data_IF_621664427573
#
_entry.id   IF_621664427573
#
_cell.length_a   1.000
_cell.length_b   1.000
_cell.length_c   1.000
_cell.angle_alpha   90.00
_cell.angle_beta   90.00
_cell.angle_gamma   90.00
#
_symmetry.space_group_name_H-M   'P 1'
#
loop_
_entity.id
_entity.type
_entity.pdbx_description
1 polymer ?
#
# COMPACT_ATOMS: atom_id res chain seq x y z
N UNK A 1 25.42 9.76 -2.06
CA UNK A 1 26.11 8.79 -0.64
C UNK A 1 25.43 9.35 0.43
N UNK A 2 24.81 8.06 1.80
CA UNK A 2 25.34 6.73 1.77
C UNK A 2 23.64 6.57 2.44
N UNK A 3 23.16 5.09 2.12
CA UNK A 3 22.24 4.50 2.97
C UNK A 3 22.68 3.23 2.87
N UNK A 4 23.21 3.01 4.04
CA UNK A 4 23.61 1.44 4.22
C UNK A 4 23.30 1.39 6.32
N UNK A 5 22.21 2.04 6.53
CA UNK A 5 21.54 1.96 7.77
C UNK A 5 21.48 0.72 8.39
N UNK A 6 20.47 0.44 7.34
CA UNK A 6 19.64 -0.97 8.18
C UNK A 6 20.41 -1.97 8.00
N UNK A 7 21.11 -2.48 7.13
CA UNK A 7 21.68 -3.82 6.69
C UNK A 7 23.31 -3.65 7.99
N UNK A 8 23.47 -3.03 7.77
CA UNK A 8 24.67 -2.35 8.74
C UNK A 8 24.71 -2.77 10.39
N UNK A 9 23.05 -2.79 11.05
CA UNK A 9 22.80 -2.39 11.80
C UNK A 9 22.29 -3.87 12.28
N UNK A 10 22.06 -4.79 11.63
CA UNK A 10 21.49 -5.85 11.63
C UNK A 10 22.51 -6.94 12.06
N UNK A 11 23.11 -6.77 11.05
CA UNK A 11 24.79 -7.07 10.83
C UNK A 11 25.56 -7.08 12.40
N UNK A 12 26.00 -5.54 12.71
CA UNK A 12 26.41 -5.21 13.68
C UNK A 12 25.74 -5.75 15.02
N UNK A 13 24.57 -6.08 15.49
CA UNK A 13 23.48 -7.00 16.44
C UNK A 13 23.92 -8.33 16.03
N UNK A 14 24.03 -9.13 15.28
CA UNK A 14 24.16 -10.65 15.22
C UNK A 14 25.78 -10.81 15.42
N UNK A 15 27.07 -9.47 14.67
CA UNK A 15 28.00 -9.53 15.33
C UNK A 15 28.12 -9.49 17.02
N UNK A 16 27.34 -8.70 17.52
CA UNK A 16 27.86 -7.98 18.43
C UNK A 16 27.12 -8.79 19.63
N UNK A 17 26.43 -9.86 19.23
CA UNK A 17 25.62 -11.14 20.07
C UNK A 17 26.67 -12.06 19.93
N UNK A 18 27.22 -12.04 19.00
CA UNK A 18 28.26 -13.37 19.39
C UNK A 18 29.94 -13.39 19.97
N UNK A 19 29.97 -11.90 19.70
CA UNK A 19 30.97 -11.04 20.62
C UNK A 19 30.94 -11.30 22.06
N UNK A 20 30.03 -10.75 22.43
CA UNK A 20 29.16 -10.38 23.81
C UNK A 20 28.83 -12.04 24.48
N UNK A 21 28.69 -13.21 23.37
CA UNK A 21 29.06 -14.63 24.12
C UNK A 21 30.39 -14.94 24.68
N UNK A 22 31.60 -14.63 23.70
CA UNK A 22 32.77 -14.28 23.84
C UNK A 22 33.19 -15.84 22.69
N UNK A 23 32.20 -16.11 22.06
CA UNK A 23 31.94 -16.94 20.85
C UNK A 23 33.24 -16.66 19.70
N UNK A 24 33.48 -14.93 19.98
CA UNK A 24 34.58 -14.35 18.59
C UNK A 24 35.78 -15.04 19.21
N UNK A 25 36.39 -15.71 18.31
CA UNK A 25 37.95 -16.46 19.12
C UNK A 25 39.12 -15.26 18.75
N UNK A 26 39.16 -14.60 18.14
CA UNK A 26 39.77 -13.27 18.00
C UNK A 26 39.35 -11.98 18.86
N UNK A 27 38.46 -11.61 19.96
CA UNK A 27 37.90 -10.47 20.06
C UNK A 27 37.20 -11.26 21.71
N UNK A 28 37.72 -11.05 22.74
CA UNK A 28 37.00 -11.56 24.38
C UNK A 28 36.18 -10.38 24.56
N UNK A 29 35.35 -10.20 25.18
CA UNK A 29 34.37 -9.43 25.57
C UNK A 29 34.54 -8.76 27.18
N UNK A 30 36.36 -8.82 27.50
CA UNK A 30 36.45 -8.07 28.91
C UNK A 30 36.00 -7.12 29.45
N UNK A 31 35.29 -6.58 28.76
CA UNK A 31 34.67 -4.97 29.46
C UNK A 31 33.08 -4.95 29.45
N UNK A 32 32.90 -5.88 28.48
CA UNK A 32 31.03 -5.64 28.57
C UNK A 32 30.65 -7.20 29.05
N UNK A 33 29.31 -7.23 29.53
CA UNK A 33 29.04 -8.25 30.13
C UNK A 33 28.23 -9.05 29.06
N UNK A 34 27.73 -10.15 29.26
CA UNK A 34 26.62 -11.19 28.32
C UNK A 34 25.96 -10.78 28.11
N UNK A 35 24.95 -9.94 28.95
CA UNK A 35 23.95 -9.60 29.05
C UNK A 35 23.48 -7.79 28.13
N UNK A 36 25.23 -7.64 27.87
CA UNK A 36 24.57 -6.36 27.24
C UNK A 36 23.50 -6.46 25.64
N UNK A 37 22.63 -5.69 25.63
CA UNK A 37 21.61 -5.34 24.54
C UNK A 37 21.01 -6.55 24.73
N UNK A 38 20.91 -7.22 25.76
CA UNK A 38 19.64 -8.16 25.74
C UNK A 38 18.37 -7.55 26.31
N UNK A 39 18.84 -6.35 27.21
CA UNK A 39 17.65 -6.00 27.92
C UNK A 39 17.61 -4.68 28.22
N UNK A 40 16.40 -3.63 27.65
CA UNK A 40 16.46 -2.38 27.38
C UNK A 40 15.86 -1.69 28.71
N UNK A 41 15.55 -2.15 30.09
CA UNK A 41 15.19 -1.24 30.83
C UNK A 41 16.74 -1.21 31.76
N UNK A 42 16.89 -0.21 32.16
CA UNK A 42 17.91 0.20 32.47
C UNK A 42 18.13 0.10 34.12
N UNK A 43 17.26 -0.26 34.62
CA UNK A 43 17.05 -0.60 36.55
C UNK A 43 16.94 -1.82 36.35
N UNK A 44 16.81 -2.90 35.53
CA UNK A 44 17.33 -4.24 35.62
C UNK A 44 18.54 -4.35 34.70
N UNK A 45 18.79 -3.87 34.15
CA UNK A 45 20.23 -3.66 33.54
C UNK A 45 21.40 -3.83 34.53
N UNK A 46 20.77 -2.13 35.50
CA UNK A 46 21.94 -1.85 36.79
C UNK A 46 21.96 -3.61 38.12
N UNK A 47 20.44 -3.65 38.34
CA UNK A 47 20.59 -4.68 38.65
C UNK A 47 21.29 -6.15 38.40
N UNK A 48 21.01 -6.30 37.27
CA UNK A 48 22.45 -7.67 36.47
C UNK A 48 23.77 -7.28 36.88
N UNK A 49 24.16 -6.03 36.22
CA UNK A 49 25.39 -5.46 36.83
C UNK A 49 25.62 -5.36 37.95
N UNK A 50 24.86 -5.07 39.29
CA UNK A 50 25.44 -5.12 40.57
C UNK A 50 25.62 -6.41 41.24
N UNK A 51 25.17 -7.93 40.91
CA UNK A 51 24.70 -8.87 40.85
C UNK A 51 26.21 -9.68 40.52
N UNK A 52 26.16 -9.71 39.09
CA UNK A 52 27.18 -10.32 38.22
C UNK A 52 29.01 -9.44 39.04
N UNK A 53 28.72 -8.17 39.36
CA UNK A 53 29.70 -7.61 40.42
C UNK A 53 30.29 -8.33 41.59
N UNK A 54 29.32 -9.29 42.29
CA UNK A 54 29.40 -9.90 43.53
C UNK A 54 30.01 -11.41 42.82
N UNK A 55 29.56 -11.73 42.12
CA UNK A 55 30.14 -13.30 41.34
C UNK A 55 31.64 -13.00 40.95
N UNK A 56 31.54 -11.89 40.28
CA UNK A 56 33.31 -11.47 39.83
C UNK A 56 34.26 -11.28 41.17
N UNK A 57 33.52 -10.65 41.84
CA UNK A 57 34.57 -10.35 43.06
C UNK A 57 34.74 -11.07 43.92
N UNK A 58 34.33 -12.47 44.11
CA UNK A 58 33.94 -13.78 44.72
C UNK A 58 33.70 -13.71 45.82
N UNK A 59 32.45 -13.00 46.47
CA UNK A 59 31.68 -12.82 47.65
C UNK A 59 30.63 -13.35 47.05
N UNK A 60 30.02 -14.36 46.27
CA UNK A 60 29.45 -15.67 45.85
C UNK A 60 30.40 -16.92 46.06
N UNK A 61 30.61 -18.14 47.37
CA UNK A 61 31.02 -18.84 46.72
C UNK A 61 31.10 -19.57 45.34
N UNK A 62 32.01 -19.81 44.70
CA UNK A 62 32.29 -20.92 42.99
C UNK A 62 31.57 -22.11 42.78
N UNK A 63 31.30 -22.79 44.25
CA UNK A 63 29.71 -24.10 44.36
C UNK A 63 28.42 -23.40 43.76
N UNK A 64 28.17 -22.25 43.95
CA UNK A 64 27.15 -21.73 43.21
C UNK A 64 27.00 -21.29 41.52
N UNK A 65 28.44 -21.83 41.00
CA UNK A 65 28.50 -21.75 39.76
C UNK A 65 28.60 -20.01 38.95
N UNK A 66 28.26 -20.12 37.85
CA UNK A 66 28.41 -18.62 36.53
C UNK A 66 27.14 -18.18 37.17
N UNK A 67 27.27 -16.84 37.17
CA UNK A 67 26.28 -15.73 37.52
C UNK A 67 24.99 -15.95 36.91
N UNK A 68 25.44 -15.87 35.45
CA UNK A 68 23.93 -16.45 34.38
C UNK A 68 23.18 -17.37 34.20
N UNK A 69 24.05 -18.50 35.24
CA UNK A 69 23.50 -19.95 35.19
C UNK A 69 22.82 -19.69 36.23
N UNK A 70 22.87 -19.19 37.22
CA UNK A 70 22.23 -19.21 38.75
C UNK A 70 20.87 -19.00 38.71
N UNK A 71 19.92 -19.47 39.26
CA UNK A 71 18.30 -19.33 39.64
C UNK A 71 17.89 -17.23 39.91
N UNK A 72 19.12 -16.94 39.99
CA UNK A 72 18.46 -15.70 40.67
C UNK A 72 18.91 -15.04 39.57
N UNK A 73 19.88 -15.01 38.16
CA UNK A 73 20.11 -14.35 37.05
C UNK A 73 18.96 -14.93 36.07
N UNK A 74 18.73 -16.03 36.07
CA UNK A 74 17.27 -16.66 34.76
C UNK A 74 16.42 -16.19 35.49
N UNK A 75 15.51 -15.59 37.24
CA UNK A 75 14.88 -14.86 37.05
C UNK A 75 14.22 -13.45 36.78
N UNK A 76 15.10 -13.04 36.86
CA UNK A 76 15.57 -11.57 36.49
C UNK A 76 15.54 -11.77 34.86
N UNK A 77 16.14 -12.56 34.29
CA UNK A 77 16.17 -11.90 32.61
C UNK A 77 14.78 -12.56 32.53
N UNK A 78 14.42 -13.82 33.11
CA UNK A 78 13.21 -14.33 32.38
C UNK A 78 11.97 -13.15 33.09
N UNK A 79 12.02 -12.44 33.99
CA UNK A 79 10.90 -11.50 34.18
C UNK A 79 11.22 -10.34 33.67
N UNK A 80 12.13 -9.71 32.92
CA UNK A 80 12.65 -8.86 32.40
C UNK A 80 11.91 -9.13 30.77
N UNK A 81 12.35 -10.20 30.13
CA UNK A 81 11.87 -10.80 29.00
C UNK A 81 10.46 -10.73 28.91
N UNK A 82 10.03 -11.10 30.00
CA UNK A 82 8.20 -11.55 29.99
C UNK A 82 7.47 -10.20 29.82
N UNK A 83 8.28 -8.86 30.62
CA UNK A 83 7.69 -7.65 30.18
C UNK A 83 8.21 -6.45 29.03
N UNK A 84 9.10 -7.06 28.24
CA UNK A 84 9.16 -6.76 26.72
C UNK A 84 8.78 -7.59 25.95
N UNK A 85 8.28 -8.84 26.18
CA UNK A 85 7.34 -9.08 25.47
C UNK A 85 6.07 -8.42 25.50
N UNK A 86 5.31 -8.29 26.62
CA UNK A 86 4.24 -7.96 26.92
C UNK A 86 4.13 -6.65 26.35
N UNK A 87 5.18 -5.66 26.57
CA UNK A 87 4.69 -4.30 26.10
C UNK A 87 4.77 -4.49 24.79
N UNK A 88 5.92 -5.22 23.55
CA UNK A 88 5.81 -5.62 22.32
C UNK A 88 4.82 -5.98 21.84
N UNK A 89 3.63 -6.88 22.46
CA UNK A 89 2.41 -7.52 22.54
C UNK A 89 1.37 -5.98 22.77
N UNK A 90 1.43 -5.66 23.71
CA UNK A 90 0.10 -3.92 23.78
C UNK A 90 1.13 -3.18 22.92
N UNK A 91 1.99 -2.81 22.41
CA UNK A 91 2.33 -1.75 21.51
C UNK A 91 2.19 -2.08 19.78
N UNK A 92 2.06 -3.24 19.67
CA UNK A 92 1.72 -3.59 18.14
C UNK A 92 2.89 -3.84 17.21
N UNK A 93 3.87 -4.09 18.23
CA UNK A 93 5.91 -4.02 17.53
C UNK A 93 6.06 -5.62 17.31
N UNK A 94 5.80 -5.31 16.27
CA UNK A 94 5.78 -6.93 15.50
C UNK A 94 7.07 -6.90 15.27
N UNK A 95 7.78 -6.18 14.49
CA UNK A 95 9.34 -6.30 14.38
C UNK A 95 10.19 -6.81 15.37
N UNK A 96 9.90 -6.10 16.57
CA UNK A 96 10.36 -6.71 18.03
C UNK A 96 10.46 -7.54 18.45
N UNK A 97 9.10 -7.94 18.43
CA UNK A 97 9.14 -9.94 18.50
C UNK A 97 9.59 -10.98 17.98
N UNK A 98 10.42 -10.44 16.74
CA UNK A 98 10.92 -11.51 15.66
C UNK A 98 12.36 -11.52 16.44
N UNK A 99 12.91 -10.50 16.64
CA UNK A 99 14.31 -10.03 16.98
C UNK A 99 14.42 -10.71 18.25
N UNK A 100 13.44 -10.91 19.13
CA UNK A 100 13.24 -12.16 21.21
C UNK A 100 13.67 -13.54 21.34
N UNK A 101 12.28 -13.92 20.18
CA UNK A 101 12.50 -15.47 19.71
C UNK A 101 13.56 -16.37 19.03
N UNK A 102 14.58 -15.72 18.27
CA UNK A 102 15.44 -16.03 17.48
C UNK A 102 14.98 -16.75 16.26
N UNK A 103 13.82 -16.17 15.80
CA UNK A 103 12.69 -16.43 14.46
C UNK A 103 13.69 -15.84 13.11
N UNK A 104 14.31 -14.93 13.33
CA UNK A 104 15.18 -14.21 11.95
C UNK A 104 15.85 -14.61 11.54
N UNK A 105 15.60 -15.86 10.98
CA UNK A 105 16.44 -16.85 9.99
C UNK A 105 15.79 -18.50 9.96
N UNK A 106 14.41 -17.83 9.45
CA UNK A 106 13.86 -19.36 8.45
C UNK A 106 13.14 -17.99 7.57
N UNK A 107 13.94 -18.22 6.20
CA UNK A 107 13.38 -18.06 4.70
C UNK A 107 11.89 -18.90 5.13
N UNK A 108 10.98 -18.37 4.89
CA UNK A 108 9.26 -18.79 4.80
C UNK A 108 9.12 -19.68 3.64
N UNK A 109 8.54 -20.32 3.32
CA UNK A 109 7.46 -21.15 1.95
C UNK A 109 7.56 -20.11 1.14
N UNK A 110 7.77 -19.96 -0.18
CA UNK A 110 7.55 -19.09 -0.83
C UNK A 110 5.82 -19.22 -1.29
N UNK A 111 4.85 -20.08 -1.09
CA UNK A 111 3.66 -20.85 -0.57
C UNK A 111 3.29 -19.82 0.24
N UNK A 112 3.83 -19.52 1.00
CA UNK A 112 3.20 -18.77 2.48
C UNK A 112 3.16 -16.94 2.16
N UNK A 113 3.82 -16.79 1.10
CA UNK A 113 4.15 -15.82 0.54
C UNK A 113 3.00 -14.90 -0.21
N UNK A 114 2.72 -16.09 -1.13
CA UNK A 114 1.40 -16.13 -1.94
C UNK A 114 -0.14 -15.90 -1.37
N UNK A 115 -0.10 -16.93 -0.08
CA UNK A 115 -1.40 -16.65 0.99
C UNK A 115 -1.22 -15.53 1.93
N UNK A 116 -0.17 -15.14 2.35
CA UNK A 116 0.18 -13.83 2.93
C UNK A 116 -0.74 -12.39 2.13
N UNK A 117 -0.16 -12.51 0.86
CA UNK A 117 -0.45 -11.48 -0.18
C UNK A 117 -1.89 -11.48 -0.87
N UNK A 118 -2.12 -12.55 -1.07
CA UNK A 118 -3.99 -13.13 -1.05
C UNK A 118 -4.37 -12.35 -0.06
N UNK A 119 -4.56 -12.58 1.18
CA UNK A 119 -5.19 -12.25 2.35
C UNK A 119 -5.15 -10.96 2.73
N UNK A 120 -3.98 -10.02 1.90
CA UNK A 120 -4.23 -8.29 2.20
C UNK A 120 -5.27 -7.98 0.86
N UNK A 121 -5.04 -8.44 -0.16
CA UNK A 121 -6.37 -8.52 -0.93
C UNK A 121 -7.89 -8.84 -1.18
N UNK A 122 -8.00 -10.04 0.17
CA UNK A 122 -8.77 -9.61 0.34
C UNK A 122 -10.03 -8.70 0.79
N UNK A 123 -9.17 -7.70 1.52
CA UNK A 123 -9.26 -6.74 2.21
C UNK A 123 -9.87 -5.56 1.03
N UNK A 124 -11.30 -5.49 1.02
CA UNK A 124 -11.54 -4.11 -0.17
C UNK A 124 -11.02 -2.88 0.00
N UNK A 125 -10.60 -2.54 -0.86
CA UNK A 125 -9.62 -1.37 -1.11
C UNK A 125 -8.22 -1.63 -1.10
N UNK A 126 -7.89 -2.78 -0.96
CA UNK A 126 -6.36 -3.03 -0.67
C UNK A 126 -5.26 -2.48 -2.05
N UNK A 127 -4.27 -2.20 -1.92
CA UNK A 127 -3.78 -1.87 -2.95
C UNK A 127 -2.40 -2.39 -2.80
N UNK A 128 -1.80 -2.86 -3.56
CA UNK A 128 -0.31 -4.11 -3.25
C UNK A 128 0.45 -3.62 -4.90
N UNK A 129 1.76 -3.70 -4.39
CA UNK A 129 2.82 -3.01 -5.08
C UNK A 129 3.55 -4.99 -5.62
N UNK A 130 4.38 -5.00 -6.36
CA UNK A 130 5.37 -5.73 -6.74
C UNK A 130 6.64 -5.25 -7.14
N UNK A 131 7.31 -4.78 -6.38
CA UNK A 131 8.77 -4.48 -6.83
C UNK A 131 9.85 -5.20 -7.25
N UNK A 132 10.54 -4.61 -8.40
CA UNK A 132 11.63 -5.17 -8.42
C UNK A 132 12.04 -5.56 -10.35
N UNK A 133 13.53 -5.50 -9.89
CA UNK A 133 14.42 -5.18 -11.58
C UNK A 133 13.43 -6.10 -12.65
N UNK A 134 13.89 -5.72 -13.84
CA UNK A 134 13.23 -6.67 -15.12
C UNK A 134 14.23 -8.03 -14.62
N UNK A 135 13.18 -9.46 -14.89
CA UNK A 135 13.19 -10.40 -15.00
C UNK A 135 13.85 -11.31 -13.53
N UNK A 136 12.87 -10.53 -12.39
CA UNK A 136 13.04 -10.88 -11.46
C UNK A 136 12.19 -11.68 -10.91
N UNK A 137 11.09 -12.27 -11.69
CA UNK A 137 9.84 -12.92 -11.96
C UNK A 137 8.72 -12.05 -10.79
N UNK A 138 8.85 -10.80 -11.22
CA UNK A 138 7.82 -10.25 -10.97
C UNK A 138 6.31 -10.58 -11.51
N UNK A 139 5.96 -10.84 -12.70
CA UNK A 139 4.78 -11.29 -13.32
C UNK A 139 4.32 -12.26 -12.77
N UNK A 140 5.09 -13.75 -12.95
CA UNK A 140 4.90 -15.02 -12.13
C UNK A 140 4.58 -15.09 -11.53
N UNK A 141 5.00 -14.06 -10.13
CA UNK A 141 4.69 -13.61 -8.42
C UNK A 141 3.42 -13.60 -9.05
N UNK A 142 3.40 -12.40 -9.31
CA UNK A 142 1.77 -11.50 -9.70
C UNK A 142 0.44 -12.66 -10.11
N UNK A 143 1.05 -13.27 -11.08
CA UNK A 143 -0.33 -13.91 -11.78
C UNK A 143 -0.69 -15.27 -10.12
N UNK A 144 0.43 -15.71 -10.01
CA UNK A 144 -0.01 -16.60 -8.76
C UNK A 144 -0.45 -16.51 -7.74
N UNK A 145 -0.21 -15.26 -7.33
CA UNK A 145 -0.85 -14.17 -6.18
C UNK A 145 -2.24 -14.02 -6.45
N UNK A 146 -2.63 -13.52 -7.71
CA UNK A 146 -4.17 -13.44 -8.15
C UNK A 146 -5.07 -14.59 -8.42
N UNK A 147 -3.78 -16.06 -8.80
CA UNK A 147 -4.82 -17.04 -8.97
C UNK A 147 -5.08 -17.47 -7.43
N UNK A 148 -3.99 -17.46 -6.24
CA UNK A 148 -4.01 -17.65 -5.10
C UNK A 148 -5.23 -17.04 -4.54
N UNK A 149 -5.67 -15.67 -4.42
CA UNK A 149 -6.56 -14.94 -4.30
C UNK A 149 -8.37 -15.29 -4.81
N UNK A 150 -7.82 -15.40 -6.09
CA UNK A 150 -9.17 -16.01 -6.70
C UNK A 150 -9.45 -17.55 -6.25
N UNK A 151 -8.93 -18.49 -5.81
CA UNK A 151 -9.46 -19.37 -5.57
C UNK A 151 -9.89 -19.39 -3.82
N UNK A 152 -9.46 -18.63 -3.35
CA UNK A 152 -10.11 -17.94 -1.93
C UNK A 152 -11.41 -17.33 -2.31
N UNK A 153 -11.71 -16.06 -2.73
CA UNK A 153 -12.48 -15.48 -2.98
C UNK A 153 -13.52 -15.91 -3.62
N UNK A 154 -13.74 -16.52 -4.43
CA UNK A 154 -14.29 -16.45 -5.97
C UNK A 154 -14.79 -15.64 -6.47
N UNK A 155 -13.81 -14.94 -6.76
CA UNK A 155 -14.00 -13.29 -6.87
C UNK A 155 -13.59 -13.12 -8.44
N UNK A 156 -13.65 -12.24 -9.28
CA UNK A 156 -13.25 -11.89 -10.69
C UNK A 156 -11.72 -11.24 -10.89
N UNK A 157 -11.14 -11.42 -11.88
CA UNK A 157 -9.72 -10.82 -11.52
C UNK A 157 -9.75 -10.12 -12.79
N UNK A 158 -9.05 -9.29 -13.22
CA UNK A 158 -9.13 -8.48 -14.29
C UNK A 158 -7.99 -7.75 -14.46
N UNK A 159 -7.62 -7.39 -15.50
CA UNK A 159 -5.61 -7.39 -15.65
C UNK A 159 -5.39 -6.48 -17.39
N UNK A 160 -4.42 -6.01 -17.72
CA UNK A 160 -4.16 -5.26 -18.92
C UNK A 160 -3.35 -5.96 -20.05
N UNK A 161 -2.91 -7.33 -19.62
CA UNK A 161 -2.13 -8.00 -19.93
C UNK A 161 -2.53 -9.25 -20.45
N UNK A 162 -2.24 -10.03 -21.95
CA UNK A 162 -2.54 -11.12 -22.06
C UNK A 162 -2.42 -12.28 -21.32
N UNK A 163 -3.57 -12.97 -20.27
CA UNK A 163 -3.69 -13.92 -19.99
C UNK A 163 -4.66 -14.62 -19.33
N UNK A 164 -4.64 -15.83 -19.86
CA UNK A 164 -5.93 -16.98 -19.83
C UNK A 164 -6.96 -16.75 -18.98
N UNK A 165 -6.31 -15.85 -17.69
CA UNK A 165 -6.93 -16.52 -16.34
C UNK A 165 -7.41 -15.39 -15.97
N UNK A 166 -7.44 -13.84 -16.81
CA UNK A 166 -8.05 -12.51 -16.33
C UNK A 166 -9.44 -13.34 -17.29
N UNK A 167 -10.67 -12.86 -15.91
CA UNK A 167 -11.99 -12.78 -16.98
C UNK A 167 -12.20 -11.84 -17.42
N UNK A 168 -11.98 -10.78 -17.82
CA UNK A 168 -11.59 -9.22 -18.54
C UNK A 168 -9.97 -8.63 -18.82
N UNK A 169 -9.84 -7.89 -20.14
CA UNK A 169 -9.20 -7.53 -20.24
C UNK A 169 -9.06 -6.00 -20.35
N UNK A 170 -8.39 -5.03 -19.67
CA UNK A 170 -9.09 -3.73 -19.69
C UNK A 170 -7.78 -2.87 -20.28
N UNK A 171 -7.45 -1.56 -20.47
CA UNK A 171 -6.85 -1.08 -21.32
C UNK A 171 -6.55 0.75 -20.77
N UNK A 172 -7.74 0.89 -19.50
CA UNK A 172 -6.82 2.06 -19.10
C UNK A 172 -7.63 2.40 -17.59
N UNK A 173 -7.95 3.02 -17.10
CA UNK A 173 -7.99 3.21 -15.58
C UNK A 173 -9.10 3.32 -15.46
N UNK A 174 -10.15 4.08 -16.70
CA UNK A 174 -11.64 3.73 -16.38
C UNK A 174 -12.30 3.03 -17.01
N UNK A 175 -11.68 2.17 -17.85
CA UNK A 175 -12.36 1.05 -18.29
C UNK A 175 -12.17 0.05 -17.23
N UNK A 176 -10.80 -0.21 -16.27
CA UNK A 176 -10.61 -0.61 -14.49
C UNK A 176 -11.64 -0.60 -14.20
N UNK A 177 -11.95 0.91 -13.67
CA UNK A 177 -13.03 1.22 -12.63
C UNK A 177 -14.36 1.06 -13.00
N UNK A 178 -14.88 0.92 -14.57
CA UNK A 178 -16.24 0.30 -15.05
C UNK A 178 -16.21 -1.00 -14.76
N UNK A 179 -15.12 -1.93 -15.17
CA UNK A 179 -15.34 -3.09 -15.09
C UNK A 179 -15.49 -3.74 -13.56
N UNK A 180 -14.76 -2.83 -13.18
CA UNK A 180 -14.81 -3.16 -11.46
C UNK A 180 -16.19 -3.06 -10.86
N UNK A 181 -16.77 -1.86 -10.90
CA UNK A 181 -18.18 -1.97 -10.93
C UNK A 181 -19.53 -2.55 -11.66
N UNK A 182 -18.68 -3.27 -12.65
CA UNK A 182 -19.35 -4.37 -13.34
C UNK A 182 -20.00 -5.44 -12.55
N UNK A 183 -18.96 -5.97 -12.23
CA UNK A 183 -18.75 -7.28 -10.99
C UNK A 183 -19.54 -7.00 -9.77
N UNK A 184 -21.05 -8.17 -9.55
CA UNK A 184 -21.46 -8.04 -8.12
C UNK A 184 -20.58 -9.32 -7.10
N UNK A 185 -19.83 -8.77 -6.96
CA UNK A 185 -18.64 -9.71 -5.99
C UNK A 185 -17.26 -8.66 -5.96
N UNK A 186 -16.27 -9.65 -5.55
CA UNK A 186 -15.02 -9.13 -4.64
C UNK A 186 -14.45 -9.11 -6.37
N UNK A 187 -13.40 -7.71 -6.79
CA UNK A 187 -12.95 -7.80 -8.13
C UNK A 187 -11.29 -7.29 -7.38
N UNK A 188 -10.68 -8.33 -8.20
CA UNK A 188 -9.45 -7.99 -8.18
C UNK A 188 -8.47 -7.38 -9.66
N UNK A 189 -8.02 -6.33 -9.60
CA UNK A 189 -7.48 -5.58 -11.09
C UNK A 189 -6.01 -5.85 -10.39
N UNK A 190 -5.63 -6.67 -11.85
CA UNK A 190 -3.94 -6.92 -11.97
C UNK A 190 -3.46 -5.70 -12.91
N UNK A 191 -2.46 -4.97 -12.69
CA UNK A 191 -1.72 -4.11 -13.63
C UNK A 191 -0.27 -4.04 -13.02
N UNK A 192 -0.10 -5.33 -14.66
CA UNK A 192 1.43 -5.37 -14.80
C UNK A 192 1.84 -4.07 -16.07
N UNK A 193 3.52 -3.88 -15.28
CA UNK A 193 3.87 -2.90 -16.05
C UNK A 193 3.23 -1.81 -16.12
N UNK A 194 2.68 -0.95 -14.91
CA UNK A 194 2.19 0.23 -14.55
C UNK A 194 3.50 1.32 -15.54
N UNK A 195 2.84 2.13 -16.92
CA UNK A 195 3.45 2.14 -17.98
C UNK A 195 4.80 2.52 -17.37
N UNK A 196 5.51 2.58 -18.41
CA UNK A 196 7.39 2.94 -18.26
C UNK A 196 6.69 4.68 -18.17
N UNK A 197 5.82 5.27 -18.60
CA UNK A 197 4.81 6.27 -18.46
C UNK A 197 4.86 7.02 -17.42
N UNK A 198 4.85 5.80 -15.94
CA UNK A 198 4.09 6.17 -14.60
C UNK A 198 5.53 6.29 -13.52
N UNK A 199 6.56 6.04 -14.05
CA UNK A 199 8.07 6.39 -13.44
C UNK A 199 8.20 7.70 -12.35
N UNK A 200 7.28 8.15 -12.38
CA UNK A 200 6.96 9.82 -11.53
C UNK A 200 8.16 10.38 -11.99
N UNK A 201 9.03 10.17 -12.81
CA UNK A 201 10.27 11.16 -13.40
C UNK A 201 9.90 12.38 -14.30
N UNK A 202 9.85 13.62 -14.34
CA UNK A 202 9.85 14.31 -15.27
C UNK A 202 8.62 14.56 -15.85
N UNK A 203 7.72 14.59 -16.98
CA UNK A 203 7.03 14.90 -17.56
C UNK A 203 5.67 13.81 -17.06
N UNK A 204 6.05 12.87 -16.56
CA UNK A 204 4.79 11.88 -15.93
C UNK A 204 4.72 11.65 -14.67
N UNK A 205 4.92 12.75 -13.98
CA UNK A 205 4.38 12.73 -12.37
C UNK A 205 3.13 12.94 -12.27
N UNK A 206 2.45 13.86 -13.37
CA UNK A 206 0.76 14.31 -13.26
C UNK A 206 0.14 13.03 -13.55
N UNK A 207 0.95 11.64 -14.29
CA UNK A 207 -0.49 11.12 -14.57
C UNK A 207 0.10 10.02 -13.59
N UNK A 208 0.72 9.72 -12.60
CA UNK A 208 0.88 9.16 -11.81
C UNK A 208 -0.20 9.65 -10.45
N UNK A 209 -0.13 10.77 -10.32
CA UNK A 209 -1.47 11.63 -9.77
C UNK A 209 -2.93 11.21 -9.84
N UNK A 210 -2.85 11.42 -11.21
CA UNK A 210 -4.03 11.24 -11.70
C UNK A 210 -4.62 9.39 -11.75
N UNK A 211 -3.71 8.82 -11.86
CA UNK A 211 -4.00 7.32 -11.49
C UNK A 211 -4.17 7.17 -10.23
N UNK A 212 -3.40 7.50 -9.30
CA UNK A 212 -3.31 7.30 -7.82
C UNK A 212 -4.71 7.62 -7.20
N UNK A 213 -4.77 9.33 -7.62
CA UNK A 213 -6.15 9.49 -6.83
C UNK A 213 -7.22 8.89 -7.98
N UNK A 214 -7.20 8.08 -8.57
CA UNK A 214 -8.04 6.99 -9.40
C UNK A 214 -8.71 6.10 -8.69
N UNK A 215 -7.37 5.58 -7.99
CA UNK A 215 -6.97 3.91 -6.86
C UNK A 215 -8.15 4.17 -5.80
N UNK A 216 -8.01 5.83 -5.39
CA UNK A 216 -8.83 6.34 -4.16
C UNK A 216 -10.36 6.05 -4.04
N UNK A 217 -11.03 5.84 -5.17
CA UNK A 217 -12.33 5.55 -5.66
C UNK A 217 -12.39 4.23 -5.19
N UNK A 218 -11.57 3.36 -5.53
CA UNK A 218 -11.60 2.03 -4.74
C UNK A 218 -12.02 1.66 -3.59
N UNK A 219 -10.59 2.71 -3.00
CA UNK A 219 -11.22 2.18 -1.51
C UNK A 219 -12.29 3.23 -0.97
N UNK A 220 -12.26 4.20 -1.54
CA UNK A 220 -13.95 5.02 -1.09
C UNK A 220 -15.07 3.91 -1.20
N UNK A 221 -15.39 3.32 -2.11
CA UNK A 221 -16.63 2.43 -2.36
C UNK A 221 -17.27 3.32 -2.66
N UNK A 222 -17.17 4.45 -3.88
CA UNK A 222 -18.01 5.14 -4.47
C UNK A 222 -18.62 4.51 -5.51
N UNK A 223 -20.40 4.99 -5.80
CA UNK A 223 -20.91 3.90 -6.50
C UNK A 223 -21.12 4.58 -8.26
N UNK A 224 -20.33 5.78 -8.00
CA UNK A 224 -20.63 6.60 -9.66
C UNK A 224 -20.18 6.32 -10.99
N UNK A 225 -19.74 4.62 -10.59
CA UNK A 225 -18.87 4.47 -12.14
C UNK A 225 -19.74 3.02 -12.69
N UNK A 226 -20.63 2.38 -12.25
CA UNK A 226 -21.68 1.16 -12.24
C UNK A 226 -22.37 1.09 -11.33
N UNK A 227 -23.69 -0.01 -11.43
CA UNK A 227 -24.22 -0.81 -10.81
C UNK A 227 -24.08 -1.29 -9.29
N UNK A 228 -22.67 -1.75 -8.99
CA UNK A 228 -22.36 -2.28 -7.80
C UNK A 228 -21.21 -1.23 -7.12
N UNK A 229 -21.59 -1.08 -5.76
CA UNK A 229 -20.31 -1.01 -4.95
C UNK A 229 -18.61 -1.75 -5.79
N UNK A 230 -17.80 -0.62 -5.91
CA UNK A 230 -16.38 -1.46 -5.88
C UNK A 230 -15.83 -2.27 -4.57
N UNK A 231 -16.07 -3.27 -4.74
CA UNK A 231 -15.52 -4.06 -3.92
C UNK A 231 -13.77 -4.79 -3.95
N UNK A 232 -13.43 -3.88 -4.76
CA UNK A 232 -12.30 -3.92 -5.48
C UNK A 232 -11.11 -3.66 -4.86
N UNK A 233 -9.84 -4.86 -5.18
CA UNK A 233 -8.56 -4.67 -4.62
C UNK A 233 -7.18 -4.62 -5.82
N UNK A 234 -6.38 -3.63 -6.11
CA UNK A 234 -5.27 -3.44 -7.53
C UNK A 234 -4.25 -4.27 -6.55
N UNK A 235 -3.39 -4.80 -7.53
CA UNK A 235 -2.07 -5.32 -7.70
C UNK A 235 -1.32 -4.96 -8.87
N UNK A 236 -0.76 -3.91 -8.61
CA UNK A 236 0.20 -3.14 -9.61
C UNK A 236 1.79 -3.55 -9.35
N UNK A 237 2.33 -4.16 -10.58
CA UNK A 237 4.01 -4.75 -10.82
C UNK A 237 4.57 -3.01 -11.45
N UNK A 238 5.54 -2.86 -10.55
CA UNK A 238 6.05 -2.27 -10.95
C UNK A 238 7.84 -2.12 -10.80
N UNK A 239 8.57 -1.38 -11.60
CA UNK A 239 9.82 -1.17 -11.04
C UNK A 239 10.07 -1.56 -9.72
N UNK A 240 11.76 -1.27 -9.40
CA UNK A 240 12.55 -0.98 -7.93
C UNK A 240 11.33 0.08 -6.84
N UNK A 241 11.15 -0.45 -5.84
CA UNK A 241 10.94 0.80 -4.93
C UNK A 241 11.28 2.57 -5.30
N UNK A 242 12.60 2.72 -5.82
CA UNK A 242 13.13 4.04 -6.18
C UNK A 242 12.63 4.54 -7.24
N UNK A 243 12.25 3.31 -8.08
CA UNK A 243 11.90 3.98 -9.65
C UNK A 243 9.59 4.02 -9.60
N UNK A 244 9.29 3.92 -8.46
CA UNK A 244 7.99 3.71 -8.25
C UNK A 244 7.78 5.02 -7.82
N UNK A 245 6.30 5.66 -8.34
CA UNK A 245 5.63 6.85 -7.84
C UNK A 245 5.51 7.02 -6.55
N UNK A 246 5.88 8.12 -6.05
CA UNK A 246 5.53 8.00 -4.50
C UNK A 246 4.29 7.99 -4.07
N UNK A 247 3.15 8.56 -4.52
CA UNK A 247 1.60 8.44 -5.07
C UNK A 247 1.13 7.26 -4.99
N UNK A 248 1.88 6.02 -5.64
CA UNK A 248 1.51 4.89 -5.38
C UNK A 248 2.26 4.30 -4.32
N UNK A 249 3.64 4.78 -3.94
CA UNK A 249 4.04 3.76 -2.60
C UNK A 249 2.92 4.46 -1.07
N UNK A 250 2.68 5.09 -1.43
CA UNK A 250 1.87 6.11 -0.19
C UNK A 250 0.37 5.41 -0.13
N UNK A 251 -0.16 4.99 -1.37
CA UNK A 251 -1.66 4.39 -1.07
C UNK A 251 -1.46 2.98 -1.11
N UNK A 252 -0.15 2.09 -1.06
CA UNK A 252 -0.02 0.95 -0.86
C UNK A 252 -0.34 0.06 0.33
N UNK A 253 -1.02 -0.93 0.67
CA UNK A 253 -1.51 -1.38 2.23
C UNK A 253 0.00 -2.29 2.26
N UNK A 254 0.32 -3.07 0.98
CA UNK A 254 1.42 -3.95 0.89
C UNK A 254 2.44 -3.79 -0.31
N UNK A 255 3.95 -4.16 -0.20
CA UNK A 255 4.10 -4.36 -1.17
C UNK A 255 5.33 -5.96 -1.32
N UNK A 256 5.11 -6.74 -2.36
CA UNK A 256 6.65 -7.56 -2.45
C UNK A 256 7.51 -7.30 -3.42
N UNK A 257 8.64 -7.06 -2.92
CA UNK A 257 9.80 -7.01 -3.33
C UNK A 257 11.26 -7.99 -3.44
N UNK A 258 10.90 -8.41 -4.86
CA UNK A 258 11.56 -9.30 -5.57
C UNK A 258 13.29 -8.82 -6.20
N UNK A 259 13.90 -8.51 -5.07
CA UNK A 259 15.29 -7.44 -5.32
C UNK A 259 16.16 -7.89 -6.41
N UNK A 260 15.90 -9.39 -6.80
CA UNK A 260 17.20 -9.55 -7.65
C UNK A 260 16.96 -10.54 -8.47
N UNK A 261 17.50 -9.86 -9.67
CA UNK A 261 17.39 -11.00 -11.14
C UNK A 261 17.72 -12.50 -10.87
N UNK A 262 19.10 -12.68 -10.47
CA UNK A 262 19.57 -13.86 -10.22
C UNK A 262 18.64 -15.14 -9.08
N UNK A 263 17.94 -14.49 -8.28
CA UNK A 263 17.54 -15.24 -7.30
C UNK A 263 15.80 -14.93 -7.39
N UNK A 264 15.05 -14.98 -8.67
CA UNK A 264 13.48 -15.11 -8.74
C UNK A 264 12.51 -15.70 -7.99
N UNK A 265 13.27 -17.07 -7.21
CA UNK A 265 12.80 -17.64 -5.95
C UNK A 265 12.60 -17.02 -5.20
N UNK A 266 13.18 -15.70 -4.74
CA UNK A 266 13.41 -14.78 -3.29
C UNK A 266 12.08 -14.08 -3.27
N UNK A 267 11.70 -13.72 -2.41
CA UNK A 267 10.94 -12.26 -1.99
C UNK A 267 10.87 -11.72 -0.85
N UNK A 268 10.39 -10.77 -0.85
CA UNK A 268 10.25 -10.07 1.02
C UNK A 268 8.53 -9.47 1.02
N UNK A 269 8.08 -9.68 1.96
CA UNK A 269 6.91 -9.02 2.27
C UNK A 269 7.32 -7.63 2.69
N UNK A 270 6.43 -6.72 2.37
CA UNK A 270 6.62 -5.10 3.01
C UNK A 270 5.13 -5.03 3.71
N UNK A 271 4.95 -4.22 4.44
CA UNK A 271 4.44 -3.74 5.48
C UNK A 271 4.22 -2.31 5.42
N UNK A 272 2.99 -1.62 5.32
CA UNK A 272 2.93 -0.45 5.79
C UNK A 272 1.37 -0.32 6.17
N UNK A 273 1.75 0.90 7.18
CA UNK A 273 0.42 1.78 8.16
C UNK A 273 -0.68 2.68 6.74
N UNK A 274 -0.29 2.40 5.36
CA UNK A 274 -0.86 3.48 4.33
C UNK A 274 -0.61 4.56 4.98
N UNK A 275 -0.65 5.55 3.31
CA UNK A 275 -0.72 7.03 3.80
C UNK A 275 0.81 7.44 3.78
N UNK A 276 2.09 6.68 3.97
CA UNK A 276 3.38 6.59 3.98
C UNK A 276 4.14 6.43 2.87
N UNK A 277 5.37 6.84 2.60
CA UNK A 277 6.26 7.08 1.30
C UNK A 277 7.22 5.52 2.28
N UNK A 278 7.17 5.21 3.03
CA UNK A 278 8.05 4.27 3.71
C UNK A 278 7.21 2.89 4.05
N UNK A 279 7.87 1.58 4.08
CA UNK A 279 7.79 0.29 4.02
C UNK A 279 8.64 -0.65 5.28
N UNK A 280 8.11 -0.91 5.93
CA UNK A 280 8.53 -1.52 6.77
C UNK A 280 9.28 -3.45 6.31
N UNK A 281 10.58 -3.31 6.06
CA UNK A 281 10.75 -4.93 6.42
C UNK A 281 9.97 -5.76 6.70
N UNK A 282 9.08 -6.77 6.15
CA UNK A 282 8.70 -7.61 6.87
C UNK A 282 9.43 -9.06 6.74
N UNK A 283 8.87 -10.33 6.50
CA UNK A 283 9.53 -11.67 6.28
C UNK A 283 9.71 -11.72 5.07
N UNK A 284 11.11 -12.19 4.98
CA UNK A 284 11.69 -13.00 3.37
C UNK A 284 10.72 -14.49 3.13
N UNK A 285 11.01 -14.58 2.20
CA UNK A 285 10.18 -15.94 1.77
C UNK A 285 11.37 -16.21 0.43
N UNK A 286 11.52 -17.99 0.61
CA UNK A 286 12.09 -18.51 -0.21
C UNK A 286 11.63 -19.50 -1.13
N UNK A 287 11.71 -20.21 -2.01
CA UNK A 287 11.19 -21.22 -2.97
C UNK A 287 9.80 -21.44 -4.26
N UNK A 288 10.14 -19.55 -4.35
CA UNK A 288 8.85 -19.42 -5.56
C UNK A 288 9.59 -19.62 -6.93
N UNK A 289 8.58 -20.62 -7.48
CA UNK A 289 8.80 -21.19 -8.69
C UNK A 289 7.86 -20.06 -9.92
N UNK A 290 8.46 -20.24 -11.12
CA UNK A 290 7.79 -19.58 -12.37
C UNK A 290 6.32 -20.53 -11.88
N UNK A 291 5.44 -19.34 -12.52
CA UNK A 291 3.91 -19.56 -12.67
C UNK A 291 4.10 -20.97 -13.87
N UNK A 292 2.66 -21.60 -13.69
CA UNK A 292 2.62 -23.08 -14.74
C UNK A 292 1.93 -22.19 -15.79
N UNK A 293 1.11 -20.72 -15.68
CA UNK A 293 0.63 -19.99 -16.64
C UNK A 293 1.17 -19.45 -17.64
N UNK A 294 0.76 -19.43 -18.71
CA UNK A 294 1.42 -19.16 -20.28
C UNK A 294 0.85 -17.36 -20.09
N UNK A 295 2.24 -16.55 -20.44
CA UNK A 295 1.93 -15.37 -20.42
C UNK A 295 2.95 -14.67 -21.26
N UNK A 296 2.79 -13.25 -21.91
CA UNK A 296 3.75 -12.57 -22.73
C UNK A 296 4.43 -11.89 -21.57
N UNK A 297 6.00 -12.08 -21.90
CA UNK A 297 6.92 -11.76 -21.26
C UNK A 297 7.33 -10.05 -21.78
N UNK A 298 6.84 -10.03 -23.02
CA UNK A 298 7.47 -9.20 -23.78
C UNK A 298 6.08 -8.58 -24.52
N UNK A 299 5.20 -8.24 -24.39
CA UNK A 299 3.86 -7.27 -24.68
C UNK A 299 4.46 -6.18 -24.55
N UNK A 300 3.84 -5.42 -25.00
CA UNK A 300 4.06 -3.77 -24.61
C UNK A 300 2.66 -3.97 -24.13
N UNK A 301 2.41 -3.40 -22.69
CA UNK A 301 1.21 -3.02 -22.20
C UNK A 301 1.05 -1.26 -22.26
N UNK A 302 -0.26 -1.53 -22.99
CA UNK A 302 -0.56 -0.22 -23.07
C UNK A 302 -1.30 0.19 -22.27
N UNK A 303 -1.14 0.80 -20.99
CA UNK A 303 -2.50 1.15 -20.08
C UNK A 303 -2.58 2.56 -20.16
N UNK A 304 -3.65 3.35 -20.82
CA UNK A 304 -3.85 4.93 -20.69
C UNK A 304 -4.19 5.58 -19.62
N UNK A 305 -3.80 6.09 -18.93
CA UNK A 305 -4.32 7.38 -17.91
C UNK A 305 -5.26 8.27 -18.62
N UNK A 306 -6.64 8.26 -18.33
CA UNK A 306 -7.38 9.18 -19.04
C UNK A 306 -7.39 10.92 -18.12
N UNK A 307 -6.82 11.34 -19.26
CA UNK A 307 -7.00 13.11 -18.63
C UNK A 307 -5.97 13.61 -17.93
N UNK A 308 -4.53 12.70 -18.22
CA UNK A 308 -3.24 13.07 -18.08
C UNK A 308 -2.22 13.38 -19.51
N UNK A 309 -2.85 13.34 -20.84
CA UNK A 309 -1.87 13.89 -21.53
C UNK A 309 -2.59 14.59 -21.50
N UNK A 310 -1.60 16.50 -22.08
CA UNK A 310 -2.28 17.46 -22.36
C UNK A 310 -2.69 17.46 -23.88
N UNK A 311 -3.63 17.74 -24.44
CA UNK A 311 -3.53 18.63 -25.60
C UNK A 311 -2.49 19.61 -26.39
N UNK A 312 -1.83 19.34 -26.80
CA UNK A 312 -0.66 20.22 -27.22
C UNK A 312 -1.38 20.95 -27.95
N UNK A 313 -2.46 22.04 -27.63
CA UNK A 313 -2.99 22.68 -29.14
C UNK A 313 -3.32 23.99 -27.98
N UNK A 314 -2.61 25.43 -27.69
CA UNK A 314 -2.75 26.81 -26.98
C UNK A 314 -4.80 27.47 -26.91
N UNK A 315 -4.50 27.22 -25.72
CA UNK A 315 -5.43 28.16 -24.88
C UNK A 315 -5.09 27.66 -23.10
N UNK A 316 -4.26 28.76 -22.81
CA UNK A 316 -4.33 28.40 -21.12
C UNK A 316 -5.72 28.38 -20.23
N UNK A 317 -6.04 27.51 -19.80
CA UNK A 317 -7.01 27.01 -18.77
C UNK A 317 -5.89 26.32 -18.17
N UNK A 318 -5.55 26.37 -16.64
CA UNK A 318 -5.27 25.75 -15.70
C UNK A 318 -6.11 24.37 -15.22
N UNK A 319 -5.55 23.61 -14.87
CA UNK A 319 -5.67 21.99 -14.38
C UNK A 319 -7.10 22.50 -13.43
N UNK A 320 -8.66 22.15 -13.93
CA UNK A 320 -9.44 22.28 -13.41
C UNK A 320 -9.61 22.29 -11.60
N UNK A 321 -9.89 23.24 -11.25
CA UNK A 321 -9.66 23.21 -9.38
C UNK A 321 -10.43 21.98 -8.94
N UNK A 322 -10.00 20.93 -8.00
CA UNK A 322 -10.50 20.03 -7.24
C UNK A 322 -12.02 20.94 -7.08
N UNK A 323 -12.20 21.88 -6.45
CA UNK A 323 -13.30 22.85 -6.16
C UNK A 323 -14.56 22.93 -7.01
N UNK A 324 -13.69 23.53 -8.37
CA UNK A 324 -14.16 24.15 -9.61
C UNK A 324 -15.12 22.15 -10.04
N UNK A 325 -14.54 21.07 -10.40
CA UNK A 325 -14.98 19.94 -10.68
C UNK A 325 -16.36 19.79 -9.60
N UNK A 326 -15.95 19.83 -8.31
CA UNK A 326 -17.26 19.76 -7.13
C UNK A 326 -17.99 20.51 -7.62
N UNK A 327 -18.19 21.86 -7.81
CA UNK A 327 -19.25 22.94 -8.15
C UNK A 327 -19.56 22.54 -8.94
N UNK A 328 -18.82 22.32 -10.28
CA UNK A 328 -19.49 21.79 -11.70
C UNK A 328 -20.34 20.91 -11.34
N UNK A 329 -20.10 19.32 -10.45
CA UNK A 329 -21.17 18.22 -10.13
C UNK A 329 -22.62 19.02 -9.30
N UNK A 330 -22.57 19.77 -8.29
CA UNK A 330 -23.38 20.21 -7.41
C UNK A 330 -24.22 20.99 -8.15
N UNK A 331 -23.82 21.87 -9.63
CA UNK A 331 -24.59 23.04 -10.53
C UNK A 331 -25.12 21.65 -11.29
N UNK A 332 -24.64 20.92 -11.61
CA UNK A 332 -25.22 19.75 -12.57
C UNK A 332 -26.67 19.01 -11.82
N UNK A 333 -26.14 18.55 -11.27
CA UNK A 333 -27.05 18.18 -9.73
C UNK A 333 -28.36 18.46 -9.70
N UNK A 334 -28.10 20.01 -9.31
CA UNK A 334 -29.29 20.96 -9.17
C UNK A 334 -29.71 21.45 -10.07
N UNK A 335 -29.66 21.25 -11.06
CA UNK A 335 -30.32 21.59 -12.39
C UNK A 335 -30.98 20.22 -13.46
N UNK A 336 -30.41 19.07 -12.79
CA UNK A 336 -31.26 18.09 -13.43
C UNK A 336 -32.38 17.36 -12.24
N UNK A 337 -32.27 17.76 -11.10
CA UNK A 337 -33.54 18.10 -10.38
C UNK A 337 -34.03 18.67 -10.17
N UNK A 338 -33.92 20.37 -10.70
CA UNK A 338 -34.94 21.60 -10.36
C UNK A 338 -35.48 21.68 -12.21
N UNK A 339 -34.70 21.09 -13.02
CA UNK A 339 -35.32 21.27 -14.52
C UNK A 339 -35.61 22.34 -15.15
N UNK A 340 -34.78 23.82 -14.65
CA UNK A 340 -35.63 24.91 -14.70
C UNK A 340 -35.91 25.30 -16.19
N UNK A 341 -35.74 24.58 -17.26
CA UNK A 341 -36.18 24.92 -18.31
C UNK A 341 -37.10 24.01 -18.94
N UNK A 342 -38.25 23.47 -17.86
CA UNK A 342 -39.73 22.53 -18.17
C UNK A 342 -40.58 22.86 -17.09
N UNK A 343 -41.18 23.60 -17.28
CA UNK A 343 -42.43 24.26 -16.46
C UNK A 343 -43.20 22.89 -15.42
N UNK A 344 -43.22 21.52 -16.37
CA UNK A 344 -43.84 20.23 -16.03
C UNK A 344 -43.04 19.51 -15.02
N UNK A 345 -42.05 19.08 -15.06
CA UNK A 345 -40.82 18.58 -14.58
C UNK A 345 -40.30 18.85 -13.53
N UNK A 346 -39.26 18.13 -12.52
CA UNK A 346 -38.69 18.51 -11.50
C UNK A 346 -39.06 19.25 -9.91
N UNK A 347 -38.16 19.15 -9.17
CA UNK A 347 -38.44 20.02 -7.93
C UNK A 347 -38.16 20.64 -7.47
N UNK A 348 -38.96 21.58 -6.63
CA UNK A 348 -39.02 23.04 -6.48
C UNK A 348 -37.21 23.33 -6.55
N UNK A 349 -37.27 24.91 -7.05
CA UNK A 349 -35.61 25.13 -6.68
C UNK A 349 -35.15 24.76 -4.89
N UNK A 350 -36.44 25.21 -4.21
CA UNK A 350 -35.96 25.24 -3.07
C UNK A 350 -35.94 23.77 -2.50
N UNK A 351 -36.39 22.70 -2.80
CA UNK A 351 -35.93 21.60 -2.64
C UNK A 351 -34.95 21.17 -3.00
N UNK A 352 -34.52 21.45 -4.29
CA UNK A 352 -33.68 20.68 -5.04
C UNK A 352 -31.90 21.22 -4.81
N UNK A 353 -31.83 22.95 -3.70
CA UNK A 353 -31.26 23.47 -3.61
C UNK A 353 -30.94 22.74 -2.05
N UNK A 354 -32.00 22.62 -1.16
CA UNK A 354 -31.75 21.83 0.03
C UNK A 354 -31.17 20.59 -0.01
N UNK A 355 -31.45 19.78 -1.60
CA UNK A 355 -30.73 18.27 -1.47
C UNK A 355 -29.58 18.47 -2.24
N UNK A 356 -28.79 19.45 -1.95
CA UNK A 356 -27.81 20.07 -2.63
C UNK A 356 -26.57 20.55 -1.41
N UNK A 357 -27.50 20.96 -0.08
CA UNK A 357 -27.74 21.74 1.00
C UNK A 357 -26.83 23.07 0.83
N UNK A 358 -27.70 23.59 0.27
CA UNK A 358 -27.73 25.14 0.08
C UNK A 358 -29.32 25.47 0.32
N UNK A 359 -29.15 26.87 -0.05
CA UNK A 359 -30.16 27.64 0.53
C UNK A 359 -30.96 28.06 -1.07
N UNK A 360 -32.12 29.27 -1.39
CA UNK A 360 -32.86 29.44 -2.14
C UNK A 360 -32.13 30.54 -2.95
N UNK A 361 -31.33 31.09 -2.43
CA UNK A 361 -30.35 32.10 -2.89
C UNK A 361 -29.24 31.89 -3.88
N UNK A 362 -28.68 30.56 -3.49
CA UNK A 362 -28.41 29.35 -4.35
C UNK A 362 -28.60 29.27 -5.58
N UNK A 363 -29.69 28.90 -5.39
CA UNK A 363 -30.46 28.15 -6.47
C UNK A 363 -30.88 29.05 -7.40
N UNK A 364 -31.48 30.35 -6.88
CA UNK A 364 -31.75 31.51 -8.28
C UNK A 364 -30.33 31.73 -8.55
N UNK A 365 -29.48 32.15 -8.09
CA UNK A 365 -27.80 32.38 -9.00
C UNK A 365 -27.61 31.17 -10.06
N UNK A 366 -27.57 29.90 -9.43
CA UNK A 366 -27.21 28.88 -10.55
C UNK A 366 -28.45 28.49 -11.82
N UNK A 367 -29.64 28.96 -11.54
CA UNK A 367 -30.47 29.04 -12.83
C UNK A 367 -30.11 30.17 -13.47
N UNK A 368 -30.37 31.54 -13.23
CA UNK A 368 -29.55 32.40 -13.76
C UNK A 368 -27.88 32.45 -14.80
N UNK A 369 -26.81 31.61 -14.23
CA UNK A 369 -25.73 30.98 -14.76
C UNK A 369 -26.26 30.08 -15.86
N UNK A 370 -26.91 28.98 -15.60
CA UNK A 370 -27.36 28.75 -16.58
C UNK A 370 -28.40 29.08 -17.77
N UNK A 371 -29.15 30.63 -17.51
CA UNK A 371 -29.70 31.07 -18.47
C UNK A 371 -28.99 31.73 -19.33
N UNK A 372 -27.71 32.02 -18.53
CA UNK A 372 -26.46 32.87 -19.22
C UNK A 372 -25.73 31.94 -20.03
N UNK A 373 -25.81 31.04 -20.21
CA UNK A 373 -25.44 29.54 -20.91
C UNK A 373 -23.59 29.23 -20.32
N UNK A 374 -23.87 29.87 -18.75
CA UNK A 374 -22.10 29.67 -18.40
C UNK A 374 -22.07 27.94 -17.84
N UNK A 375 -23.03 26.87 -18.46
CA UNK A 375 -23.41 25.82 -17.48
C UNK A 375 -23.85 24.90 -19.01
N UNK A 376 -23.50 25.48 -19.95
CA UNK A 376 -24.12 24.77 -21.64
C UNK A 376 -23.26 23.24 -21.82
N UNK A 377 -22.30 23.48 -21.47
CA UNK A 377 -20.83 21.77 -21.28
C UNK A 377 -21.52 20.94 -20.23
N UNK A 378 -22.72 20.85 -19.53
CA UNK A 378 -22.86 20.29 -18.53
C UNK A 378 -23.48 19.04 -19.36
N UNK A 379 -22.69 17.38 -19.41
CA UNK A 379 -23.43 16.64 -20.00
C UNK A 379 -25.00 16.39 -19.14
N UNK A 380 -26.15 16.00 -20.24
CA UNK A 380 -27.69 16.05 -19.94
C UNK A 380 -28.37 17.27 -19.38
N UNK A 381 -27.82 18.24 -19.61
CA UNK A 381 -28.59 19.44 -19.43
C UNK A 381 -29.04 20.12 -20.43
N UNK A 382 -30.14 20.30 -20.76
CA UNK A 382 -29.92 21.40 -22.08
C UNK A 382 -29.30 22.69 -22.41
N UNK A 383 -29.13 23.12 -22.96
CA UNK A 383 -29.09 24.81 -23.44
C UNK A 383 -29.73 25.46 -23.08
N UNK A 384 -30.32 26.91 -22.52
CA UNK A 384 -31.43 27.62 -22.17
C UNK A 384 -31.93 27.98 -24.15
N UNK A 385 -32.98 27.58 -23.65
CA UNK A 385 -33.83 28.65 -25.33
C UNK A 385 -33.87 29.90 -25.23
N UNK A 386 -33.80 30.76 -26.61
CA UNK A 386 -33.59 31.56 -27.16
C UNK A 386 -35.04 32.43 -26.77
N UNK A 387 -35.05 33.28 -25.35
CA UNK A 387 -36.34 33.11 -24.61
C UNK A 387 -36.40 33.56 -23.14
N UNK A 388 -35.13 32.31 -22.68
CA UNK A 388 -34.79 32.53 -20.95
C UNK A 388 -33.47 33.06 -20.96
N UNK A 389 -32.86 33.74 -21.79
CA UNK A 389 -31.98 34.41 -21.33
C UNK A 389 -32.55 36.12 -21.38
N UNK A 390 -32.58 36.03 -19.94
CA UNK A 390 -32.96 37.47 -19.72
C UNK A 390 -32.13 38.79 -18.63
#
# INVERSE_FOLDING_TARGET
MSRSGSDSSVYAAAQGREFLRGELEEKPNEWVREFAGLIDDAETLDLLNYYASLWESGLVPDEHGPFLESALARNIIRSASTRMADRAFTEGNVSQMQGMVGLTNRSRDGKDLLTAAAEQLENEGAIGLVLGPPGSGKTATTLDVARTWAARTGGNIIGNTSWDGFDQIVRSDREMLEAMAEVEGQVLAVIDETAQELSGYGQDGPKAETFANALTFIRKKEGSHGPHAKRGSVLMVNHTRKRTAAAFRRLATFAIEKPKRDDPGFARLLETEGGQDTFDDGADFTGLTDTRESYSEHEASEFAIVGADGDDQDDGDDAPDPEEIRRRERVRSYLLDSKPWSDAEGISQKDAAAKAGYGTSWATDRKKEWERGEWNELEDVPEPEEGETG
#
